data_IF_045678522611
#
_entry.id   IF_045678522611
#
_cell.length_a   1.000
_cell.length_b   1.000
_cell.length_c   1.000
_cell.angle_alpha   90.00
_cell.angle_beta   90.00
_cell.angle_gamma   90.00
#
_symmetry.space_group_name_H-M   'P 1'
#
loop_
_entity.id
_entity.type
_entity.pdbx_description
1 polymer ?
#
# COMPACT_ATOMS: atom_id res chain seq x y z
N UNK A 1 -7.90 -14.89 6.87
CA UNK A 1 -8.03 -13.34 6.40
C UNK A 1 -8.07 -13.68 4.63
N UNK A 2 -8.87 -13.34 3.98
CA UNK A 2 -8.67 -13.89 2.01
C UNK A 2 -8.52 -12.13 1.68
N UNK A 3 -7.20 -11.92 1.19
CA UNK A 3 -7.54 -10.93 0.16
C UNK A 3 -7.11 -11.53 -1.37
N UNK A 4 -7.49 -10.16 -2.11
CA UNK A 4 -7.72 -10.20 -3.25
C UNK A 4 -6.45 -10.10 -3.90
N UNK A 5 -5.60 -9.13 -3.64
CA UNK A 5 -4.25 -9.00 -4.43
C UNK A 5 -3.26 -9.24 -3.06
N UNK A 6 -1.88 -9.73 -3.72
CA UNK A 6 -0.69 -9.72 -2.86
C UNK A 6 0.46 -9.26 -3.97
N UNK A 7 1.29 -8.24 -3.65
CA UNK A 7 2.05 -7.14 -4.50
C UNK A 7 3.27 -7.99 -4.56
N UNK A 8 3.43 -7.51 -5.31
CA UNK A 8 5.34 -7.88 -6.14
C UNK A 8 6.26 -7.68 -4.95
N UNK A 9 5.74 -6.73 -4.27
CA UNK A 9 6.63 -6.52 -3.15
C UNK A 9 7.09 -7.47 -2.20
N UNK A 10 6.01 -8.26 -2.18
CA UNK A 10 5.79 -9.06 -0.65
C UNK A 10 6.44 -10.96 -1.69
N UNK A 11 6.78 -10.71 -2.52
CA UNK A 11 7.11 -12.05 -3.30
C UNK A 11 7.92 -13.42 -2.15
N UNK A 12 9.21 -12.63 -1.66
CA UNK A 12 9.57 -13.50 -0.36
C UNK A 12 9.13 -13.63 0.56
N UNK A 13 8.29 -13.39 0.81
CA UNK A 13 7.45 -12.93 2.25
C UNK A 13 6.33 -14.14 2.20
N UNK A 14 6.45 -15.58 2.97
CA UNK A 14 5.43 -16.36 3.03
C UNK A 14 4.31 -15.65 4.27
N UNK A 15 3.09 -15.29 4.00
CA UNK A 15 2.06 -14.77 4.99
C UNK A 15 1.27 -16.01 5.04
N UNK A 16 1.60 -16.38 6.50
CA UNK A 16 0.81 -17.45 6.60
C UNK A 16 -0.04 -16.92 8.25
N UNK A 17 -1.31 -16.86 8.02
CA UNK A 17 -2.17 -17.19 9.23
C UNK A 17 -3.35 -15.43 8.98
N UNK A 18 -3.79 -15.05 9.76
CA UNK A 18 -4.83 -13.56 9.87
C UNK A 18 -3.88 -12.67 10.00
N UNK A 19 -4.09 -11.53 9.12
CA UNK A 19 -3.45 -10.23 9.37
C UNK A 19 -4.30 -9.27 10.92
N UNK A 20 -3.89 -8.90 11.69
CA UNK A 20 -4.04 -8.14 12.73
C UNK A 20 -3.25 -6.83 12.62
N UNK A 21 -3.82 -6.04 13.08
CA UNK A 21 -2.96 -5.07 13.39
C UNK A 21 -3.05 -4.86 15.45
N UNK A 22 -1.45 -5.75 15.42
CA UNK A 22 -0.92 -5.62 16.73
C UNK A 22 -0.67 -4.08 17.29
N UNK A 23 -1.14 -3.90 18.49
CA UNK A 23 -0.76 -2.92 19.34
C UNK A 23 0.72 -2.99 19.88
N UNK A 24 1.46 -3.56 19.28
CA UNK A 24 3.03 -3.68 20.52
C UNK A 24 3.87 -2.77 21.01
N UNK A 25 3.31 -1.56 20.50
CA UNK A 25 4.26 0.03 20.68
C UNK A 25 5.74 -0.47 19.32
N UNK A 26 5.44 -1.09 18.60
CA UNK A 26 6.13 -0.90 17.24
C UNK A 26 5.39 0.51 16.24
N UNK A 27 6.74 1.31 16.15
CA UNK A 27 6.05 2.68 14.94
C UNK A 27 6.10 2.12 13.63
N UNK A 28 5.35 2.48 13.19
CA UNK A 28 5.24 2.17 11.29
C UNK A 28 6.90 2.53 10.69
N UNK A 29 6.88 1.63 10.01
CA UNK A 29 8.18 1.76 9.25
C UNK A 29 8.22 1.81 7.89
N UNK A 30 9.23 1.91 7.45
CA UNK A 30 8.93 1.22 5.47
C UNK A 30 9.81 0.08 5.84
N UNK A 31 9.06 -0.88 5.08
CA UNK A 31 9.19 -2.32 4.94
C UNK A 31 8.51 -3.07 6.16
N UNK A 32 7.76 -2.26 6.76
CA UNK A 32 6.72 -3.02 7.55
C UNK A 32 5.12 -3.54 6.45
N UNK A 33 4.87 -4.70 6.41
CA UNK A 33 3.91 -5.16 5.59
C UNK A 33 2.33 -4.34 6.24
N UNK A 34 1.40 -4.49 5.09
CA UNK A 34 0.13 -3.53 5.31
C UNK A 34 -0.74 -4.22 4.45
N UNK A 35 -2.16 -4.42 5.14
CA UNK A 35 -3.66 -4.80 4.23
C UNK A 35 -4.03 -3.43 4.57
N UNK A 36 -4.64 -3.26 3.33
CA UNK A 36 -5.21 -2.10 3.03
C UNK A 36 -6.62 -2.36 2.22
N UNK A 37 -7.80 -1.88 2.52
CA UNK A 37 -9.33 -1.82 1.42
C UNK A 37 -8.98 -0.65 0.57
N UNK A 38 -8.81 -0.44 -0.84
CA UNK A 38 -8.87 0.63 -1.59
C UNK A 38 -10.28 1.23 -1.45
N UNK A 39 -9.95 2.70 -1.38
CA UNK A 39 -11.29 3.65 -1.23
C UNK A 39 -11.75 4.35 -2.23
N UNK A 40 -10.16 4.80 -2.98
CA UNK A 40 -10.58 5.47 -4.35
C UNK A 40 -9.38 5.33 -5.09
N UNK A 41 -9.76 5.32 -6.32
CA UNK A 41 -8.99 4.61 -7.30
C UNK A 41 -9.07 5.95 -8.32
N UNK A 42 -7.64 6.38 -8.93
CA UNK A 42 -7.33 7.08 -9.83
C UNK A 42 -7.07 6.27 -11.04
N UNK A 43 -8.39 6.57 -12.27
CA UNK A 43 -7.94 5.30 -13.40
C UNK A 43 -6.58 5.73 -13.78
N UNK A 44 -5.82 6.92 -13.63
CA UNK A 44 -4.45 6.98 -15.03
C UNK A 44 -3.36 6.33 -14.05
N UNK A 45 -3.38 6.12 -12.69
CA UNK A 45 -2.62 5.48 -12.01
C UNK A 45 -3.20 4.26 -11.13
N UNK A 46 -3.30 2.87 -10.98
CA UNK A 46 -3.96 2.00 -10.50
C UNK A 46 -3.54 0.63 -10.96
N UNK A 47 -2.68 0.44 -11.64
CA UNK A 47 -2.05 -0.67 -12.33
C UNK A 47 -1.30 -1.05 -10.88
N UNK A 48 -1.24 -3.04 -10.16
CA UNK A 48 -0.39 -3.22 -9.30
C UNK A 48 0.31 -4.99 -9.70
N UNK A 49 1.26 -4.58 -9.69
CA UNK A 49 2.23 -5.70 -10.10
C UNK A 49 2.20 -6.23 -8.76
N UNK A 50 1.62 -8.03 -9.52
CA UNK A 50 1.61 -8.78 -8.17
C UNK A 50 2.70 -10.19 -8.53
N UNK A 51 3.26 -10.59 -7.16
CA UNK A 51 4.23 -11.51 -7.27
C UNK A 51 4.19 -12.80 -8.18
N UNK A 52 3.25 -13.32 -8.68
CA UNK A 52 3.44 -13.55 -9.82
C UNK A 52 3.84 -12.92 -11.23
N UNK A 53 4.62 -11.89 -11.04
CA UNK A 53 4.41 -11.15 -12.43
C UNK A 53 3.35 -10.70 -13.24
N UNK A 54 2.14 -10.74 -13.11
CA UNK A 54 1.02 -10.19 -13.69
C UNK A 54 0.73 -8.72 -12.75
N UNK A 55 0.46 -8.26 -13.73
CA UNK A 55 -0.29 -6.51 -13.80
C UNK A 55 -1.49 -6.93 -13.64
N UNK A 56 -2.34 -6.05 -12.81
CA UNK A 56 -3.68 -6.38 -12.29
C UNK A 56 -3.83 -4.61 -12.08
N UNK A 57 -5.79 -4.45 -12.49
CA UNK A 57 -5.69 -2.81 -12.24
C UNK A 57 -6.33 -2.95 -10.75
N UNK A 58 -6.29 -2.15 -10.14
CA UNK A 58 -7.10 -1.92 -8.35
C UNK A 58 -8.72 -1.44 -9.19
N UNK A 59 -9.31 -1.51 -8.21
CA UNK A 59 -11.02 -1.77 -7.89
C UNK A 59 -11.10 -1.36 -6.68
N UNK A 60 -11.92 -0.22 -6.43
CA UNK A 60 -12.34 0.03 -5.26
C UNK A 60 -13.24 -1.13 -4.42
N UNK A 61 -12.67 -1.40 -3.02
CA UNK A 61 -12.96 -2.23 -2.56
C UNK A 61 -11.95 -3.76 -2.19
N UNK A 62 -10.76 -3.46 -3.39
CA UNK A 62 -9.99 -4.95 -3.67
C UNK A 62 -9.42 -3.98 -2.10
N UNK A 63 -9.27 -5.65 -1.48
CA UNK A 63 -8.02 -6.09 -0.33
C UNK A 63 -6.89 -6.26 -0.75
N UNK A 64 -5.78 -5.29 -0.61
CA UNK A 64 -4.17 -5.47 -1.08
C UNK A 64 -3.41 -5.48 0.00
N UNK A 65 -2.82 -6.69 -0.12
CA UNK A 65 -1.32 -6.79 0.84
C UNK A 65 -0.48 -6.03 0.35
N UNK A 66 0.74 -5.44 0.73
CA UNK A 66 1.52 -4.34 0.10
C UNK A 66 2.60 -4.19 1.51
N UNK A 67 3.29 -3.01 1.34
CA UNK A 67 4.67 -2.66 2.00
C UNK A 67 4.27 -0.87 2.58
N UNK A 68 4.30 -0.89 3.84
CA UNK A 68 4.55 0.81 3.90
C UNK A 68 5.96 1.51 3.65
N UNK A 69 5.93 2.61 2.91
CA UNK A 69 7.49 3.07 2.49
C UNK A 69 7.44 4.35 2.06
N UNK A 70 9.04 4.71 1.96
CA UNK A 70 9.25 6.31 0.90
C UNK A 70 9.27 6.11 -0.30
N UNK A 71 8.71 6.74 -1.07
CA UNK A 71 9.09 7.27 -2.45
C UNK A 71 9.16 8.45 -2.57
N UNK A 72 10.66 8.25 -3.60
CA UNK A 72 10.95 10.21 -4.17
C UNK A 72 11.02 9.95 -5.70
N UNK A 73 9.81 9.61 -6.11
CA UNK A 73 9.76 9.84 -7.58
C UNK A 73 10.33 10.92 -8.37
N UNK A 74 11.31 11.14 -8.97
CA UNK A 74 11.60 12.13 -9.97
C UNK A 74 10.84 12.43 -11.03
N UNK A 75 9.55 11.33 -11.33
CA UNK A 75 8.98 11.60 -11.94
C UNK A 75 7.08 11.00 -11.70
N UNK A 76 7.05 10.77 -10.42
CA UNK A 76 6.22 10.13 -9.74
C UNK A 76 5.84 10.62 -8.62
N UNK A 77 4.94 9.94 -7.80
CA UNK A 77 4.41 10.55 -6.10
C UNK A 77 5.90 10.51 -5.38
N UNK A 78 6.05 11.46 -4.28
CA UNK A 78 6.67 11.83 -3.49
C UNK A 78 5.67 10.95 -2.02
N UNK A 79 6.33 10.52 -1.24
CA UNK A 79 6.02 9.83 0.08
C UNK A 79 6.92 9.25 1.13
N UNK A 80 5.96 9.10 2.11
CA UNK A 80 6.90 8.71 3.47
C UNK A 80 6.19 7.62 3.99
N UNK A 81 6.83 6.57 4.82
CA UNK A 81 5.86 5.73 5.79
C UNK A 81 5.40 6.77 7.19
N UNK A 82 4.05 6.67 7.49
CA UNK A 82 3.24 7.29 8.28
C UNK A 82 4.41 7.11 9.64
N UNK A 83 3.99 8.25 10.66
CA UNK A 83 4.69 8.45 11.91
C UNK A 83 3.77 7.22 12.83
N UNK A 84 2.74 7.08 12.49
CA UNK A 84 1.89 6.31 13.48
C UNK A 84 0.70 5.78 12.23
N UNK A 85 -0.26 5.02 12.87
CA UNK A 85 -1.08 4.20 11.78
C UNK A 85 -1.95 3.52 12.64
N UNK A 86 -3.36 3.84 12.25
CA UNK A 86 -4.29 3.21 13.44
C UNK A 86 -5.18 2.42 12.08
N UNK A 87 -6.23 1.00 12.68
CA UNK A 87 -7.27 0.80 11.81
C UNK A 87 -8.14 1.82 11.25
N UNK A 88 -8.83 1.84 10.65
CA UNK A 88 -9.30 3.14 9.78
C UNK A 88 -8.65 3.91 8.93
N UNK A 89 -7.49 4.25 9.31
CA UNK A 89 -6.75 5.08 8.75
C UNK A 89 -6.60 5.38 7.06
N UNK A 90 -6.61 6.57 6.33
CA UNK A 90 -6.48 6.60 5.05
C UNK A 90 -4.78 6.30 4.76
N UNK A 91 -4.69 5.71 3.57
CA UNK A 91 -3.54 5.88 3.26
C UNK A 91 -3.09 5.92 1.49
N UNK A 92 -2.12 5.99 1.32
CA UNK A 92 -2.12 6.72 -0.33
C UNK A 92 -1.42 5.40 -0.80
N UNK A 93 -1.31 4.97 -2.07
CA UNK A 93 -1.11 4.31 -3.18
C UNK A 93 0.03 4.87 -3.73
N UNK A 94 1.34 4.47 -3.62
CA UNK A 94 2.86 5.29 -3.89
C UNK A 94 3.29 4.75 -5.41
N UNK A 95 3.31 3.14 -5.59
CA UNK A 95 3.67 2.44 -6.44
C UNK A 95 3.07 1.35 -6.71
N UNK A 96 2.96 0.95 -8.37
CA UNK A 96 2.64 -0.49 -8.52
C UNK A 96 3.22 -1.62 -8.01
N UNK A 97 4.46 -1.60 -7.44
CA UNK A 97 4.81 -2.86 -6.40
C UNK A 97 4.24 -3.34 -5.38
N UNK A 98 3.14 -2.31 -5.06
CA UNK A 98 2.73 -2.33 -4.10
C UNK A 98 3.08 -1.51 -2.82
N UNK A 99 3.29 -0.37 -2.87
CA UNK A 99 4.12 0.66 -1.67
C UNK A 99 3.07 1.27 -1.63
N UNK A 100 3.15 1.69 -0.40
CA UNK A 100 1.86 2.82 0.66
C UNK A 100 2.34 3.65 1.13
N UNK A 101 2.07 4.61 1.56
CA UNK A 101 2.19 5.86 2.35
C UNK A 101 1.98 7.20 2.44
N UNK A 102 2.54 7.80 3.60
CA UNK A 102 1.77 9.12 3.66
C UNK A 102 2.06 10.07 2.32
N UNK A 103 0.61 10.69 1.31
CA UNK A 103 1.52 11.37 0.39
C UNK A 103 1.99 12.39 0.77
N UNK A 104 2.96 12.93 0.17
CA UNK A 104 3.68 14.26 0.46
C UNK A 104 4.04 15.26 -0.75
N UNK A 105 3.17 14.59 -2.40
CA UNK A 105 3.31 15.13 -3.28
C UNK A 105 3.60 14.78 -4.71
N UNK A 106 3.63 15.25 -5.64
CA UNK A 106 3.63 14.60 -6.82
C UNK A 106 4.35 15.50 -7.96
N UNK A 107 4.81 14.97 -8.82
CA UNK A 107 5.01 15.69 -10.21
C UNK A 107 3.71 16.53 -11.20
N UNK A 108 4.04 17.20 -11.65
CA UNK A 108 2.54 17.69 -12.36
C UNK A 108 2.01 17.34 -13.09
N UNK A 109 2.05 16.60 -13.62
CA UNK A 109 2.23 15.75 -14.28
C UNK A 109 0.74 13.83 -14.56
N UNK A 110 0.98 14.17 -12.67
CA UNK A 110 -0.04 13.34 -11.80
C UNK A 110 -0.82 13.82 -11.07
N UNK A 111 -2.23 13.72 -10.98
CA UNK A 111 -3.13 13.67 -10.41
C UNK A 111 -2.80 12.76 -9.16
N UNK A 112 -3.72 13.40 -7.86
CA UNK A 112 -3.82 12.41 -6.88
C UNK A 112 -3.84 10.69 -6.84
N UNK A 113 -2.85 10.45 -5.98
CA UNK A 113 -2.87 8.59 -6.12
C UNK A 113 -4.21 8.06 -5.22
N UNK A 114 -4.18 7.16 -5.95
CA UNK A 114 -5.21 5.78 -5.13
C UNK A 114 -5.46 6.01 -3.61
N UNK A 115 -6.24 6.02 -2.90
CA UNK A 115 -6.44 6.00 -1.61
C UNK A 115 -7.03 4.78 -0.86
N UNK A 116 -6.31 4.42 0.21
CA UNK A 116 -6.92 2.89 0.94
C UNK A 116 -7.09 3.38 2.64
N UNK A 117 -7.80 2.49 2.70
CA UNK A 117 -8.11 2.32 4.68
C UNK A 117 -7.35 0.74 4.97
N UNK A 118 -6.54 1.74 5.97
CA UNK A 118 -5.69 0.65 6.98
C UNK A 118 -6.26 -0.65 7.52
N UNK A 119 -6.42 -1.65 7.16
CA UNK A 119 -7.30 -2.76 7.87
C UNK A 119 -6.55 -4.33 9.17
N UNK A 120 -4.69 -3.89 8.78
CA UNK A 120 -4.19 -4.66 9.08
C UNK A 120 -2.43 -4.59 8.48
N UNK A 121 -1.86 -5.06 10.04
CA UNK A 121 -0.08 -4.46 9.65
C UNK A 121 0.20 -5.60 10.42
N UNK A 122 1.67 -6.06 9.40
CA UNK A 122 2.34 -7.31 9.94
C UNK A 122 4.37 -6.81 9.62
N UNK A 123 4.78 -7.28 10.83
CA UNK A 123 6.44 -6.40 10.70
C UNK A 123 7.43 -7.72 11.04
#
# INVERSE_FOLDING_TARGET
MDFDHKASCLRRINITGELDIVESGHRPQAGDVVAVKMSKINESYRSLDLEGADLVELEEGDVVLGVMGNRAGVKGYVGEAPQSISKGDTISFLGAGGLFGEFKGATKELDEPCEAVIFGVYW
#
